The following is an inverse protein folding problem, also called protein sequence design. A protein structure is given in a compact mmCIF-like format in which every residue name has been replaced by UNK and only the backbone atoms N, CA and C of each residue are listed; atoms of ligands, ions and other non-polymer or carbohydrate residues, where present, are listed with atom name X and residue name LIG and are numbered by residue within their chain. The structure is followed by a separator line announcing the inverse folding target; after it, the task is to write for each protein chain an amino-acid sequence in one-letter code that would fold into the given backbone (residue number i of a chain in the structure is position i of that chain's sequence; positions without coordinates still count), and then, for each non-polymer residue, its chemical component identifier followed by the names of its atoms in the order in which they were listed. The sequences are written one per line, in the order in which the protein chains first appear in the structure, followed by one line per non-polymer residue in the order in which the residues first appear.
data_IF_374323627863
#
_entry.id   IF_374323627863
#
_cell.length_a   1.000
_cell.length_b   1.000
_cell.length_c   1.000
_cell.angle_alpha   90.00
_cell.angle_beta   90.00
_cell.angle_gamma   90.00
#
_symmetry.space_group_name_H-M   'P 1'
#
loop_
_entity.id
_entity.type
_entity.pdbx_description
1 polymer ?
#
# COMPACT_ATOMS: atom_id res chain seq x y z
N UNK A 1 -12.44 18.14 1.34
CA UNK A 1 -12.39 18.00 -0.30
C UNK A 1 -13.34 19.06 -0.43
N UNK A 2 -13.43 19.00 -2.26
CA UNK A 2 -14.28 20.55 -2.64
C UNK A 2 -16.13 19.52 -2.52
N UNK A 3 -15.76 17.55 -2.70
CA UNK A 3 -16.76 16.78 -2.72
C UNK A 3 -17.21 17.34 -1.54
N UNK A 4 -16.47 17.27 -0.13
CA UNK A 4 -17.19 16.60 1.39
C UNK A 4 -17.35 18.27 1.23
N UNK A 5 -17.20 18.92 0.72
CA UNK A 5 -17.85 20.69 0.89
C UNK A 5 -19.45 21.02 0.44
N UNK A 6 -19.60 20.08 -0.94
CA UNK A 6 -20.94 20.33 -1.51
C UNK A 6 -21.61 18.99 -1.33
N UNK A 7 -21.08 18.15 -0.87
CA UNK A 7 -21.69 16.84 -0.52
C UNK A 7 -21.77 16.30 -1.88
N UNK A 8 -21.29 16.15 -2.69
CA UNK A 8 -20.93 15.26 -4.44
C UNK A 8 -20.92 13.90 -4.16
N UNK A 9 -21.44 12.91 -4.43
CA UNK A 9 -21.39 11.18 -4.20
C UNK A 9 -20.49 10.89 -4.82
N UNK A 10 -20.40 11.65 -6.16
CA UNK A 10 -19.31 10.87 -7.02
C UNK A 10 -17.88 10.79 -6.59
N UNK A 11 -17.66 9.19 -6.68
CA UNK A 11 -16.56 8.98 -6.36
C UNK A 11 -14.43 9.34 -7.08
N UNK A 12 -13.71 10.05 -6.19
CA UNK A 12 -12.69 10.56 -6.93
C UNK A 12 -11.82 9.05 -7.27
N UNK A 13 -11.61 8.90 -8.55
CA UNK A 13 -10.09 8.27 -9.13
C UNK A 13 -9.34 8.81 -9.71
N UNK A 14 -8.13 8.78 -8.94
CA UNK A 14 -6.98 8.98 -9.41
C UNK A 14 -5.74 7.86 -9.98
N UNK A 15 -5.84 8.62 -11.34
CA UNK A 15 -4.89 7.59 -12.20
C UNK A 15 -3.91 8.36 -12.52
N UNK A 16 -2.94 7.22 -13.41
CA UNK A 16 -1.55 7.82 -13.97
C UNK A 16 -0.54 7.73 -12.18
N UNK A 17 -0.86 6.45 -11.83
CA UNK A 17 -0.21 6.15 -10.55
C UNK A 17 1.18 5.47 -11.09
N UNK A 18 2.27 5.93 -10.43
CA UNK A 18 3.28 5.61 -11.09
C UNK A 18 4.36 4.46 -10.59
N UNK A 19 4.11 4.70 -9.34
CA UNK A 19 5.17 4.09 -8.18
C UNK A 19 3.88 4.07 -6.68
N UNK A 20 4.86 3.50 -5.69
CA UNK A 20 4.55 3.11 -4.74
C UNK A 20 3.79 4.93 -3.76
N UNK A 21 4.84 5.12 -3.64
CA UNK A 21 4.57 6.69 -3.17
C UNK A 21 3.17 7.15 -3.72
N UNK A 22 2.74 7.30 -5.08
CA UNK A 22 1.57 7.87 -5.24
C UNK A 22 0.16 7.45 -4.61
N UNK A 23 0.41 6.34 -4.19
CA UNK A 23 -0.41 5.30 -3.97
C UNK A 23 -0.81 5.48 -2.61
N UNK A 24 0.14 5.62 -1.43
CA UNK A 24 -0.01 6.18 -0.69
C UNK A 24 -0.44 7.56 -0.27
N UNK A 25 0.11 8.49 -1.36
CA UNK A 25 -0.32 10.03 -0.73
C UNK A 25 -2.07 10.20 -1.31
N UNK A 26 -2.36 9.34 -2.09
CA UNK A 26 -3.95 9.00 -2.57
C UNK A 26 -4.89 8.62 -1.47
N UNK A 27 -4.22 7.59 -0.76
CA UNK A 27 -4.60 7.13 0.68
C UNK A 27 -4.89 8.03 1.67
N UNK A 28 -3.70 8.94 1.77
CA UNK A 28 -3.19 9.77 2.77
C UNK A 28 -4.67 11.11 2.35
N UNK A 29 -4.71 11.43 0.92
CA UNK A 29 -5.76 12.85 1.10
C UNK A 29 -7.36 12.73 0.83
N UNK A 30 -7.38 10.83 0.83
CA UNK A 30 -8.57 10.40 1.07
C UNK A 30 -8.99 10.30 -0.57
N UNK A 31 -8.65 10.20 -1.53
CA UNK A 31 -9.23 9.50 -2.67
C UNK A 31 -10.16 8.01 -2.52
N UNK A 32 -10.90 8.26 -3.13
CA UNK A 32 -12.10 6.24 -3.17
C UNK A 32 -11.18 5.72 -3.64
N UNK A 33 -11.33 5.91 -4.90
CA UNK A 33 -10.47 4.92 -5.72
C UNK A 33 -9.09 5.18 -5.97
N UNK A 34 -8.29 4.54 -6.58
CA UNK A 34 -6.55 4.73 -7.17
C UNK A 34 -6.38 3.73 -8.53
N UNK A 35 -5.74 4.31 -9.59
CA UNK A 35 -5.86 2.65 -10.77
C UNK A 35 -4.23 2.98 -11.65
N UNK A 36 -3.37 2.56 -11.57
CA UNK A 36 -2.31 2.32 -12.04
C UNK A 36 -1.88 1.04 -12.29
N UNK A 37 -0.59 0.70 -12.57
CA UNK A 37 0.26 -0.71 -12.93
C UNK A 37 0.24 -1.49 -12.08
N UNK A 38 0.38 -2.88 -11.76
CA UNK A 38 0.39 -3.97 -10.61
C UNK A 38 1.79 -3.76 -10.05
N UNK A 39 2.75 -3.35 -10.17
CA UNK A 39 4.33 -3.04 -10.07
C UNK A 39 3.60 -1.99 -8.86
N UNK A 40 2.87 -0.72 -8.78
CA UNK A 40 2.83 0.30 -7.67
C UNK A 40 2.29 -0.03 -6.68
N UNK A 41 1.49 -1.23 -6.62
CA UNK A 41 0.41 -1.72 -5.53
C UNK A 41 0.92 -3.61 -5.24
N UNK A 42 1.75 -3.84 -6.04
CA UNK A 42 2.54 -5.14 -5.58
C UNK A 42 3.68 -4.70 -4.55
N UNK A 43 4.17 -3.32 -4.62
CA UNK A 43 5.05 -2.57 -4.21
C UNK A 43 5.21 -2.35 -2.56
N UNK A 44 3.74 -2.48 -2.11
CA UNK A 44 3.13 -1.32 -1.10
C UNK A 44 3.33 -2.99 -0.16
N UNK A 45 3.40 -4.30 -0.66
CA UNK A 45 3.33 -5.45 -0.06
C UNK A 45 5.15 -5.87 0.59
N UNK A 46 6.25 -5.52 0.12
CA UNK A 46 7.40 -5.49 0.07
C UNK A 46 7.97 -4.61 1.67
N UNK A 47 8.49 -4.55 2.10
CA UNK A 47 9.68 -4.10 3.18
C UNK A 47 10.71 -4.91 3.37
N UNK A 48 11.45 -4.36 3.48
CA UNK A 48 13.00 -5.14 4.14
C UNK A 48 12.91 -6.11 5.46
N UNK A 49 12.47 -4.96 6.59
CA UNK A 49 11.83 -5.32 8.13
C UNK A 49 11.22 -6.41 8.16
N UNK A 50 9.99 -6.67 7.36
CA UNK A 50 9.64 -8.15 7.08
C UNK A 50 10.03 -9.19 6.81
N UNK A 51 11.10 -9.70 5.47
CA UNK A 51 11.39 -10.20 5.17
C UNK A 51 12.51 -10.52 6.23
N UNK A 52 13.12 -9.66 7.03
CA UNK A 52 14.27 -9.61 7.92
C UNK A 52 13.89 -10.31 8.92
N UNK A 53 12.37 -10.61 9.16
CA UNK A 53 11.88 -10.42 10.84
C UNK A 53 11.29 -12.00 10.60
N UNK A 54 11.07 -12.50 9.11
CA UNK A 54 10.44 -13.85 8.42
C UNK A 54 11.83 -14.82 8.32
N UNK A 55 12.80 -14.43 8.07
CA UNK A 55 13.73 -15.18 8.24
C UNK A 55 14.67 -15.58 9.41
N UNK A 56 14.56 -14.77 10.34
CA UNK A 56 14.87 -14.92 11.48
C UNK A 56 13.89 -15.88 12.35
N UNK A 57 12.30 -15.74 12.60
CA UNK A 57 11.54 -16.59 12.95
C UNK A 57 11.82 -18.41 12.34
N UNK A 58 12.29 -18.64 11.14
CA UNK A 58 12.43 -19.86 10.68
C UNK A 58 13.95 -20.17 11.46
N UNK A 59 14.92 -19.06 11.23
CA UNK A 59 15.91 -19.33 11.67
C UNK A 59 15.99 -20.40 13.39
N UNK A 60 15.03 -19.41 14.25
CA UNK A 60 14.71 -19.61 15.52
C UNK A 60 13.92 -21.18 15.73
N UNK A 61 13.20 -21.18 14.42
CA UNK A 61 12.67 -22.45 14.53
C UNK A 61 13.26 -23.55 14.44
N UNK A 62 14.19 -23.51 13.23
CA UNK A 62 14.58 -24.60 13.49
C UNK A 62 15.79 -24.77 14.45
N UNK A 63 16.53 -23.90 15.06
CA UNK A 63 17.30 -24.61 16.56
C UNK A 63 16.59 -24.75 17.38
N UNK A 64 15.43 -24.36 17.90
CA UNK A 64 14.55 -25.03 19.27
C UNK A 64 13.83 -25.61 19.12
N UNK A 65 13.01 -26.03 17.93
CA UNK A 65 11.87 -27.02 17.91
C UNK A 65 12.23 -28.20 16.41
N UNK A 66 13.38 -27.96 16.24
CA UNK A 66 13.90 -29.52 15.57
C UNK A 66 14.53 -29.96 15.98
#
# INVERSE_FOLDING_TARGET
MIYDNYGFQTQILAASIRHTMHVINCAKLGSDVMTGPLSSITGLLKHPLTDSGLAKFLEDYNKGNQ
#
